data_IF_289834254414
#
_entry.id   IF_289834254414
#
_cell.length_a   1.000
_cell.length_b   1.000
_cell.length_c   1.000
_cell.angle_alpha   90.00
_cell.angle_beta   90.00
_cell.angle_gamma   90.00
#
_symmetry.space_group_name_H-M   'P 1'
#
loop_
_entity.id
_entity.type
_entity.pdbx_description
1 polymer ?
#
# COMPACT_ATOMS: atom_id res chain seq x y z
N UNK A 1 -2.10 17.45 -16.21
CA UNK A 1 -3.45 17.91 -15.36
C UNK A 1 -3.07 17.68 -13.62
N UNK A 2 -3.90 18.00 -12.93
CA UNK A 2 -2.70 17.48 -11.27
C UNK A 2 -3.55 16.39 -11.10
N UNK A 3 -2.89 16.18 -10.01
CA UNK A 3 -3.01 14.67 -9.77
C UNK A 3 -3.22 15.08 -7.99
N UNK A 4 -5.30 14.67 -7.19
CA UNK A 4 -5.32 15.01 -6.39
C UNK A 4 -5.39 13.83 -5.28
N UNK A 5 -5.20 13.75 -4.11
CA UNK A 5 -5.72 13.14 -3.04
C UNK A 5 -6.66 13.09 -2.63
N UNK A 6 -7.89 12.14 -1.99
CA UNK A 6 -8.68 12.99 -1.07
C UNK A 6 -9.17 11.31 -0.28
N UNK A 7 -10.20 11.23 0.70
CA UNK A 7 -10.97 10.79 1.51
C UNK A 7 -11.81 9.76 1.27
N UNK A 8 -12.01 8.44 0.66
CA UNK A 8 -12.84 7.70 0.46
C UNK A 8 -14.26 7.64 1.06
N UNK A 9 -13.73 8.33 2.28
CA UNK A 9 -15.06 8.31 3.21
C UNK A 9 -16.39 9.52 2.56
N UNK A 10 -15.89 10.53 2.08
CA UNK A 10 -16.61 11.71 1.26
C UNK A 10 -17.55 10.93 0.36
N UNK A 11 -18.72 11.64 0.34
CA UNK A 11 -19.28 11.18 -0.72
C UNK A 11 -19.26 11.57 -2.50
N UNK A 12 -19.74 10.85 -3.00
CA UNK A 12 -19.14 11.42 -4.49
C UNK A 12 -19.68 12.95 -4.99
N UNK A 13 -21.19 13.30 -4.63
CA UNK A 13 -21.20 14.26 -5.01
C UNK A 13 -20.67 15.71 -4.19
N UNK A 14 -19.84 14.92 -3.39
CA UNK A 14 -19.49 16.13 -2.81
C UNK A 14 -17.42 16.39 -3.49
N UNK A 15 -17.24 15.36 -3.53
CA UNK A 15 -16.27 14.99 -4.63
C UNK A 15 -16.31 16.01 -5.58
N UNK A 16 -17.43 15.40 -6.29
CA UNK A 16 -17.49 16.00 -7.70
C UNK A 16 -17.02 17.53 -8.30
N UNK A 17 -18.43 18.16 -6.71
CA UNK A 17 -18.32 19.80 -6.78
C UNK A 17 -17.09 20.53 -6.34
N UNK A 18 -16.18 19.29 -5.65
CA UNK A 18 -15.03 20.08 -5.45
C UNK A 18 -13.94 19.66 -6.46
N UNK A 19 -13.84 18.84 -7.56
CA UNK A 19 -13.15 18.54 -8.15
C UNK A 19 -14.26 18.50 -9.49
N UNK A 20 -14.82 19.37 -10.27
CA UNK A 20 -15.39 19.18 -11.43
C UNK A 20 -15.00 18.73 -12.54
N UNK A 21 -15.09 17.97 -13.36
CA UNK A 21 -14.50 17.47 -14.38
C UNK A 21 -13.23 16.53 -14.08
N UNK A 22 -13.04 16.22 -13.07
CA UNK A 22 -11.78 14.88 -12.32
C UNK A 22 -12.29 14.47 -12.76
N UNK A 23 -11.40 13.14 -12.79
CA UNK A 23 -11.34 11.54 -12.58
C UNK A 23 -11.41 10.98 -11.43
N UNK A 24 -12.57 10.68 -10.29
CA UNK A 24 -12.27 9.48 -9.45
C UNK A 24 -12.46 8.57 -9.31
N UNK A 25 -10.82 8.17 -9.26
CA UNK A 25 -10.38 6.86 -8.74
C UNK A 25 -10.42 6.05 -7.28
N UNK A 26 -11.42 4.98 -6.84
CA UNK A 26 -10.90 3.98 -5.66
C UNK A 26 -9.90 3.08 -5.93
N UNK A 27 -8.91 3.72 -5.41
CA UNK A 27 -7.69 2.67 -4.89
C UNK A 27 -7.57 1.64 -4.28
N UNK A 28 -8.55 2.10 -3.25
CA UNK A 28 -9.03 1.18 -1.94
C UNK A 28 -8.98 -0.25 -1.89
N UNK A 29 -8.99 -0.80 -0.97
CA UNK A 29 -9.41 -2.43 -1.26
C UNK A 29 -10.79 -2.93 -1.61
N UNK A 30 -11.68 -1.70 -1.39
CA UNK A 30 -13.22 -1.64 -1.89
C UNK A 30 -13.43 -1.37 -3.26
N UNK A 31 -12.58 -1.15 -3.47
CA UNK A 31 -12.76 -0.55 -5.49
C UNK A 31 -13.74 -1.42 -5.40
N UNK A 32 -14.55 -1.33 -6.33
CA UNK A 32 -15.69 -2.15 -7.35
C UNK A 32 -14.99 -2.37 -8.78
N UNK A 33 -13.73 -1.78 -9.08
CA UNK A 33 -13.30 -1.79 -10.47
C UNK A 33 -11.59 -2.76 -10.76
N UNK A 34 -11.37 -2.34 -11.26
CA UNK A 34 -9.63 -2.66 -11.34
C UNK A 34 -8.63 -2.34 -10.62
N UNK A 35 -9.24 -0.81 -10.22
CA UNK A 35 -7.60 -0.02 -9.17
C UNK A 35 -8.52 -0.89 -7.83
N UNK A 36 -9.19 -1.61 -7.53
CA UNK A 36 -8.77 -2.37 -6.14
C UNK A 36 -7.25 -3.06 -6.27
N UNK A 37 -6.55 -3.12 -7.66
CA UNK A 37 -5.25 -3.74 -7.88
C UNK A 37 -4.31 -3.00 -7.26
N UNK A 38 -4.52 -1.78 -6.97
CA UNK A 38 -3.57 -0.48 -6.13
C UNK A 38 -3.67 -0.72 -4.75
N UNK A 39 -4.51 -1.30 -4.04
CA UNK A 39 -4.58 -1.89 -2.60
C UNK A 39 -3.17 -2.65 -2.40
N UNK A 40 -2.68 -2.23 -1.15
CA UNK A 40 -1.41 -3.66 -0.78
C UNK A 40 -2.12 -4.24 -0.07
N UNK A 41 -3.63 -4.60 0.01
CA UNK A 41 -4.01 -5.98 0.22
C UNK A 41 -4.56 -6.71 -1.07
N UNK A 42 -3.83 -6.11 -2.19
CA UNK A 42 -4.49 -7.13 -3.77
C UNK A 42 -3.33 -8.44 -3.46
N UNK A 43 -3.99 -9.43 -3.44
CA UNK A 43 -3.02 -10.83 -3.95
C UNK A 43 -2.39 -10.68 -5.54
N UNK A 44 -1.22 -9.71 -5.56
CA UNK A 44 -0.45 -10.05 -6.73
C UNK A 44 0.03 -11.04 -7.08
N UNK A 45 0.79 -12.01 -5.85
CA UNK A 45 1.88 -13.10 -5.92
C UNK A 45 3.22 -12.35 -6.74
N UNK A 46 4.23 -13.69 -6.22
CA UNK A 46 5.84 -13.26 -6.63
C UNK A 46 6.25 -12.11 -6.12
N UNK A 47 5.60 -11.16 -5.08
CA UNK A 47 6.44 -9.59 -4.63
C UNK A 47 7.51 -10.31 -3.78
N UNK A 48 8.62 -9.62 -4.18
CA UNK A 48 9.82 -10.23 -3.07
C UNK A 48 9.76 -9.72 -2.12
N UNK A 49 9.99 -10.60 -0.83
CA UNK A 49 10.37 -10.01 0.80
C UNK A 49 11.40 -9.89 0.63
N UNK A 50 11.58 -8.17 1.01
CA UNK A 50 12.94 -7.42 1.47
C UNK A 50 14.16 -8.38 1.81
N UNK A 51 15.28 -8.52 1.96
CA UNK A 51 16.32 -8.87 2.72
C UNK A 51 16.09 -11.17 3.36
N UNK A 52 15.26 -11.47 2.33
CA UNK A 52 14.93 -12.82 2.54
C UNK A 52 15.21 -13.78 1.45
N UNK A 53 16.35 -13.84 0.91
CA UNK A 53 16.75 -14.76 0.08
C UNK A 53 15.79 -14.90 -1.08
N UNK A 54 15.57 -14.74 -2.12
CA UNK A 54 14.24 -14.76 -2.71
C UNK A 54 13.06 -15.14 -2.21
N UNK A 55 12.41 -15.23 -1.42
CA UNK A 55 11.08 -15.71 -0.87
C UNK A 55 9.97 -14.98 -1.17
N UNK A 56 8.95 -14.90 -1.64
CA UNK A 56 8.26 -14.28 -2.01
C UNK A 56 6.63 -14.04 -1.31
N UNK A 57 5.82 -12.95 -1.42
CA UNK A 57 4.45 -13.23 -1.08
C UNK A 57 3.51 -12.61 -1.73
N UNK A 58 2.47 -12.58 -1.47
CA UNK A 58 1.28 -12.60 -2.03
C UNK A 58 0.78 -11.11 -2.27
N UNK A 59 0.84 -10.45 -0.95
CA UNK A 59 0.57 -9.39 -1.22
C UNK A 59 0.97 -7.94 -0.56
N UNK A 60 1.58 -7.20 -0.73
CA UNK A 60 2.23 -5.76 -0.16
C UNK A 60 1.84 -5.77 1.23
N UNK A 61 0.76 -5.80 1.96
CA UNK A 61 0.15 -5.91 3.46
C UNK A 61 0.69 -7.34 4.03
N UNK A 62 0.56 -8.37 3.24
CA UNK A 62 1.29 -9.73 3.69
C UNK A 62 2.45 -9.99 4.34
N UNK A 63 3.65 -8.57 3.35
CA UNK A 63 4.96 -8.68 3.64
C UNK A 63 5.19 -8.03 5.44
N UNK A 64 4.10 -6.86 5.08
CA UNK A 64 4.19 -5.83 6.13
C UNK A 64 3.62 -6.59 7.70
N UNK A 65 2.49 -7.67 7.66
CA UNK A 65 2.07 -7.87 8.70
C UNK A 65 2.83 -9.56 9.09
N UNK A 66 3.63 -9.99 7.77
CA UNK A 66 3.77 -11.39 8.13
C UNK A 66 5.48 -10.65 8.52
N UNK A 67 6.07 -9.69 8.93
CA UNK A 67 7.11 -9.40 9.16
C UNK A 67 7.36 -8.85 10.62
N UNK A 68 6.01 -8.44 10.90
CA UNK A 68 5.78 -7.69 12.05
C UNK A 68 6.10 -8.12 13.33
N UNK A 69 6.61 -7.82 14.30
CA UNK A 69 7.12 -8.74 15.32
C UNK A 69 6.37 -7.78 16.48
N UNK A 70 5.86 -8.83 17.48
CA UNK A 70 5.28 -8.41 18.93
C UNK A 70 5.51 -8.72 19.90
N UNK A 71 5.45 -8.71 20.93
CA UNK A 71 6.11 -8.87 22.21
C UNK A 71 6.23 -10.66 22.66
N UNK A 72 4.23 -10.97 22.07
CA UNK A 72 4.11 -12.38 22.21
C UNK A 72 4.44 -13.46 20.91
N UNK A 73 4.68 -12.59 19.90
CA UNK A 73 5.02 -13.51 18.69
C UNK A 73 6.14 -12.65 17.55
N UNK A 74 6.62 -13.71 17.01
CA UNK A 74 7.55 -13.37 15.84
C UNK A 74 7.29 -13.22 14.32
N UNK A 75 8.03 -12.95 13.15
CA UNK A 75 7.47 -13.30 12.11
C UNK A 75 6.25 -14.43 11.50
N UNK A 76 5.17 -14.04 10.94
CA UNK A 76 4.13 -14.65 10.44
C UNK A 76 4.64 -15.35 9.06
N UNK A 77 4.64 -16.34 8.90
CA UNK A 77 5.03 -16.33 7.47
C UNK A 77 3.53 -16.29 6.57
N UNK A 78 2.57 -17.39 7.22
CA UNK A 78 1.24 -17.53 7.15
C UNK A 78 0.42 -16.41 6.31
N UNK A 79 1.08 -15.34 6.53
CA UNK A 79 1.15 -14.00 5.99
C UNK A 79 1.52 -13.61 4.83
N UNK A 80 2.44 -14.63 4.32
CA UNK A 80 3.15 -14.43 2.95
C UNK A 80 2.48 -15.00 2.07
N UNK A 81 1.87 -16.05 2.40
CA UNK A 81 1.11 -16.86 1.85
C UNK A 81 -0.87 -16.87 1.06
N UNK A 82 -1.45 -15.97 2.18
CA UNK A 82 -2.33 -15.91 2.20
C UNK A 82 -2.79 -14.78 1.19
N UNK A 83 -4.24 -15.29 0.01
CA UNK A 83 -4.65 -15.23 -1.13
C UNK A 83 -5.96 -14.16 -0.85
N UNK A 84 -6.15 -14.96 0.61
CA UNK A 84 -7.79 -14.44 0.79
C UNK A 84 -7.99 -12.77 1.55
N UNK A 85 -6.97 -12.62 2.05
CA UNK A 85 -7.09 -11.29 2.93
C UNK A 85 -7.51 -11.45 3.77
N UNK A 86 -8.12 -12.43 4.01
CA UNK A 86 -8.73 -12.43 5.61
C UNK A 86 -7.78 -12.64 6.60
N UNK A 87 -8.22 -12.33 8.12
CA UNK A 87 -7.40 -12.47 8.88
C UNK A 87 -5.87 -11.69 9.06
N UNK A 88 -6.03 -10.98 7.79
CA UNK A 88 -4.24 -10.56 7.89
C UNK A 88 -3.74 -9.73 8.80
N UNK A 89 -4.48 -9.03 9.27
CA UNK A 89 -4.28 -7.92 10.24
C UNK A 89 -3.68 -8.65 11.62
N UNK A 90 -2.47 -8.30 12.02
CA UNK A 90 -2.22 -8.87 13.59
C UNK A 90 -2.13 -7.96 14.49
N UNK A 91 -3.44 -7.63 15.14
CA UNK A 91 -3.27 -6.92 16.11
C UNK A 91 -2.74 -7.00 17.46
N UNK A 92 -2.66 -5.75 18.51
CA UNK A 92 -2.10 -5.39 19.88
C UNK A 92 -2.84 -6.40 20.49
N UNK A 93 -4.23 -6.33 20.53
CA UNK A 93 -5.33 -6.99 21.70
C UNK A 93 -5.11 -8.55 21.17
N UNK A 94 -4.53 -8.98 20.48
CA UNK A 94 -3.95 -10.47 19.89
C UNK A 94 -2.52 -10.95 20.91
N UNK A 95 -1.62 -10.14 20.06
CA UNK A 95 -0.33 -10.66 19.85
C UNK A 95 0.79 -9.46 20.87
N UNK A 96 -0.25 -8.54 21.50
CA UNK A 96 1.03 -7.96 22.38
C UNK A 96 1.38 -6.55 21.70
N UNK A 97 2.50 -5.59 22.51
CA UNK A 97 3.11 -4.42 22.14
C UNK A 97 3.48 -5.13 20.21
N UNK A 98 3.55 -4.07 19.34
CA UNK A 98 4.76 -3.81 18.09
C UNK A 98 5.64 -3.70 18.75
N UNK A 99 6.81 -4.65 18.56
CA UNK A 99 8.35 -4.15 18.46
C UNK A 99 9.13 -3.97 17.41
N UNK A 100 9.14 -3.99 16.35
CA UNK A 100 9.35 -3.38 14.95
C UNK A 100 8.83 -4.62 13.70
N UNK A 101 9.68 -4.29 12.63
CA UNK A 101 9.79 -5.30 11.97
C UNK A 101 10.71 -6.67 11.75
N UNK A 102 10.66 -7.16 11.26
CA UNK A 102 11.93 -8.05 11.15
C UNK A 102 12.62 -7.86 9.55
N UNK A 103 13.97 -7.46 10.30
CA UNK A 103 14.30 -6.81 8.26
C UNK A 103 14.61 -8.74 7.75
N UNK A 104 13.91 -8.71 6.86
CA UNK A 104 14.14 -10.03 6.36
C UNK A 104 13.49 -11.68 7.35
N UNK A 105 13.08 -12.44 6.32
CA UNK A 105 12.44 -13.39 7.09
C UNK A 105 13.27 -14.53 8.06
N UNK A 106 14.25 -14.37 8.18
CA UNK A 106 15.23 -14.98 9.09
C UNK A 106 16.33 -14.13 8.76
N UNK A 107 16.44 -12.67 9.63
CA UNK A 107 16.99 -11.84 9.58
C UNK A 107 17.04 -12.01 10.89
N UNK A 108 18.34 -11.68 11.75
CA UNK A 108 17.95 -10.87 13.50
C UNK A 108 18.05 -9.95 14.08
N UNK A 109 18.15 -8.32 12.86
CA UNK A 109 17.65 -7.14 12.89
C UNK A 109 16.26 -7.32 13.05
N UNK A 110 15.71 -5.94 13.75
CA UNK A 110 14.06 -5.38 13.79
C UNK A 110 14.63 -4.24 14.03
N UNK A 111 13.65 -3.93 13.01
CA UNK A 111 13.64 -2.61 12.10
C UNK A 111 12.45 -1.60 13.33
N UNK A 112 12.58 -0.46 13.92
CA UNK A 112 11.37 0.29 14.24
C UNK A 112 10.78 0.92 12.81
N UNK A 113 9.56 0.74 13.50
CA UNK A 113 8.54 1.97 12.57
C UNK A 113 8.79 2.43 11.38
N UNK A 114 9.60 3.32 11.34
CA UNK A 114 9.79 4.42 10.53
C UNK A 114 10.77 3.58 9.47
N UNK A 115 12.32 2.75 10.11
CA UNK A 115 12.69 2.19 9.16
C UNK A 115 12.23 1.21 8.42
N UNK A 116 11.48 0.20 9.13
CA UNK A 116 10.77 -0.50 8.51
C UNK A 116 9.69 -0.02 7.23
N UNK A 117 9.12 1.03 7.44
CA UNK A 117 8.26 1.95 6.62
C UNK A 117 9.18 1.86 5.12
N UNK A 118 10.16 2.62 5.25
CA UNK A 118 10.95 3.31 4.37
C UNK A 118 12.33 1.99 3.76
N UNK A 119 12.40 1.00 4.75
CA UNK A 119 13.60 0.08 4.12
C UNK A 119 12.52 -1.69 3.32
N UNK A 120 11.39 -1.63 3.94
CA UNK A 120 10.63 -2.40 3.80
C UNK A 120 9.18 -2.07 2.66
N UNK A 121 8.28 -1.44 3.48
CA UNK A 121 7.21 -0.80 2.61
C UNK A 121 6.96 -0.06 1.59
N UNK A 122 7.80 0.65 1.36
CA UNK A 122 8.11 1.91 0.36
C UNK A 122 8.57 0.89 -0.80
N UNK A 123 9.98 0.20 -0.54
CA UNK A 123 10.20 -0.25 -1.76
C UNK A 123 8.94 -1.40 -2.38
N UNK A 124 8.74 -2.14 -1.46
CA UNK A 124 7.90 -3.40 -1.98
C UNK A 124 6.44 -2.45 -2.60
N UNK A 125 5.97 -1.63 -2.06
CA UNK A 125 5.13 -0.79 -2.86
C UNK A 125 5.08 -0.16 -4.56
N UNK A 126 6.50 -0.12 -4.32
CA UNK A 126 7.13 0.94 -5.36
C UNK A 126 7.03 -0.63 -6.27
N UNK A 127 7.95 -1.40 -6.03
CA UNK A 127 7.82 -3.06 -7.21
C UNK A 127 7.01 -3.60 -7.41
N UNK A 128 5.65 -3.39 -6.75
CA UNK A 128 4.36 -3.66 -7.27
C UNK A 128 4.25 -3.07 -8.34
N UNK A 129 4.10 -1.20 -8.20
CA UNK A 129 3.70 -0.65 -9.03
C UNK A 129 4.18 -0.89 -10.65
N UNK A 130 5.52 -0.90 -10.25
CA UNK A 130 6.83 -0.92 -11.48
C UNK A 130 6.54 -2.34 -12.42
N UNK A 131 6.07 -3.47 -11.53
CA UNK A 131 5.92 -5.02 -12.28
C UNK A 131 4.67 -5.44 -12.12
N UNK A 132 3.80 -4.55 -11.60
CA UNK A 132 2.05 -5.55 -11.51
C UNK A 132 1.60 -4.50 -11.94
N UNK A 133 1.37 -3.15 -12.07
CA UNK A 133 0.21 -2.70 -12.31
C UNK A 133 0.43 -1.30 -13.68
N UNK A 134 1.76 -2.09 -14.39
CA UNK A 134 2.37 -1.01 -15.70
C UNK A 134 1.05 -0.63 -16.57
N UNK A 135 0.53 -1.55 -16.68
CA UNK A 135 -0.52 -1.21 -17.63
C UNK A 135 -1.81 -0.47 -16.77
N UNK A 136 -2.13 -0.66 -15.67
CA UNK A 136 -3.29 0.45 -15.41
C UNK A 136 -2.52 1.84 -14.99
N UNK A 137 -1.10 1.53 -14.70
CA UNK A 137 -0.36 3.11 -14.62
C UNK A 137 -0.17 3.85 -15.99
N UNK A 138 0.12 3.29 -17.31
CA UNK A 138 0.66 3.47 -18.69
C UNK A 138 -0.50 3.50 -18.95
N UNK A 139 -1.50 2.86 -19.72
CA UNK A 139 -2.42 2.72 -20.56
C UNK A 139 -3.73 3.77 -19.81
N UNK A 140 -3.97 3.78 -18.70
CA UNK A 140 -5.04 4.38 -18.00
C UNK A 140 -4.93 5.89 -17.19
N UNK A 141 -4.42 5.34 -15.94
CA UNK A 141 -4.19 6.47 -15.08
C UNK A 141 -3.23 7.91 -15.78
N UNK A 142 -2.35 7.51 -16.80
CA UNK A 142 -1.42 8.50 -17.40
C UNK A 142 -1.80 8.99 -18.42
N UNK A 143 -2.71 8.20 -19.42
CA UNK A 143 -3.54 8.69 -20.47
C UNK A 143 -4.72 9.32 -20.15
N UNK A 144 -5.56 9.17 -19.15
CA UNK A 144 -6.49 10.36 -18.14
C UNK A 144 -5.86 11.75 -17.79
N UNK A 145 -4.81 11.48 -17.13
CA UNK A 145 -4.15 12.50 -17.00
C UNK A 145 -3.68 13.88 -17.33
N UNK A 146 -3.56 13.27 -19.26
CA UNK A 146 -3.10 14.10 -20.07
C UNK A 146 -3.98 15.09 -20.37
N UNK A 147 -5.44 14.50 -20.23
CA UNK A 147 -6.83 15.32 -20.54
C UNK A 147 -7.82 15.82 -19.47
N UNK A 148 -7.49 15.39 -18.31
CA UNK A 148 -8.60 15.63 -17.08
C UNK A 148 -7.75 15.41 -15.82
N UNK A 149 -7.87 16.08 -14.92
CA UNK A 149 -7.82 15.63 -13.39
C UNK A 149 -7.85 14.39 -12.50
N UNK A 150 -7.07 14.00 -11.96
CA UNK A 150 -7.25 12.45 -11.34
C UNK A 150 -7.38 13.21 -9.91
N UNK A 151 -8.40 12.29 -8.87
CA UNK A 151 -8.53 12.33 -7.67
C UNK A 151 -8.25 10.98 -7.27
N UNK A 152 -7.51 10.48 -6.30
CA UNK A 152 -7.16 9.24 -6.32
C UNK A 152 -7.47 9.32 -4.66
N UNK A 153 -8.41 8.28 -4.17
CA UNK A 153 -9.30 8.29 -2.91
C UNK A 153 -8.36 7.11 -2.12
N UNK A 154 -8.47 7.10 -0.87
CA UNK A 154 -7.75 6.42 0.22
C UNK A 154 -8.54 6.74 1.18
N UNK A 155 -8.03 5.73 1.96
CA UNK A 155 -9.10 5.93 3.62
C UNK A 155 -7.98 7.25 4.25
N UNK A 156 -6.82 7.28 4.33
CA UNK A 156 -5.67 7.89 4.80
C UNK A 156 -4.85 8.95 3.61
N UNK A 157 -4.69 10.42 4.07
CA UNK A 157 -3.94 10.82 2.51
C UNK A 157 -2.63 11.57 3.42
N UNK A 158 -2.47 11.35 4.57
CA UNK A 158 -0.83 11.20 4.61
C UNK A 158 0.12 10.96 3.64
N UNK A 159 0.73 11.87 3.10
CA UNK A 159 1.56 11.63 1.90
C UNK A 159 3.32 11.74 2.65
N UNK A 160 3.09 11.96 3.88
CA UNK A 160 4.86 12.37 4.11
C UNK A 160 4.80 11.30 5.15
N UNK A 161 5.89 10.76 4.57
CA UNK A 161 6.53 8.87 5.09
C UNK A 161 7.42 9.00 6.80
N UNK A 162 8.14 10.25 6.74
CA UNK A 162 8.37 10.62 7.73
C UNK A 162 6.95 10.72 9.04
N UNK A 163 6.09 11.21 8.84
CA UNK A 163 4.72 11.54 9.74
C UNK A 163 4.41 9.94 10.18
N UNK A 164 4.93 9.54 11.19
CA UNK A 164 4.33 8.17 11.95
C UNK A 164 3.41 7.95 12.95
N UNK A 165 2.57 9.21 13.01
CA UNK A 165 1.69 9.89 13.78
C UNK A 165 -0.09 9.53 12.86
N UNK A 166 -0.10 9.41 11.59
CA UNK A 166 -1.04 8.59 11.10
C UNK A 166 -0.31 7.48 9.82
N UNK A 167 -1.08 6.88 9.73
CA UNK A 167 -1.02 5.69 8.24
C UNK A 167 -0.38 6.41 7.05
N UNK A 168 0.51 5.96 6.69
CA UNK A 168 0.82 6.47 5.47
C UNK A 168 -0.52 6.03 3.86
N UNK A 169 -0.96 7.10 3.46
CA UNK A 169 -1.58 6.68 1.83
C UNK A 169 -0.60 5.47 1.07
N UNK A 170 -1.58 4.92 0.70
CA UNK A 170 -0.59 4.22 -0.62
C UNK A 170 -1.18 4.84 -2.12
N UNK A 171 -2.35 6.15 -1.85
CA UNK A 171 -2.58 6.80 -2.88
C UNK A 171 -1.48 7.70 -3.16
N UNK A 172 -0.93 8.38 -2.15
CA UNK A 172 0.26 9.38 -2.54
C UNK A 172 0.97 9.08 -2.92
N UNK A 173 1.59 7.34 -3.09
CA UNK A 173 2.55 6.83 -3.47
C UNK A 173 2.25 6.58 -4.82
N UNK A 174 1.32 6.13 -5.39
CA UNK A 174 0.95 6.17 -6.84
C UNK A 174 0.86 7.49 -7.14
N UNK A 175 0.30 8.73 -6.74
CA UNK A 175 0.70 10.19 -6.70
C UNK A 175 1.94 10.29 -7.29
N UNK A 176 3.00 10.30 -6.55
CA UNK A 176 4.32 9.86 -6.26
C UNK A 176 5.20 9.52 -7.25
N UNK A 177 4.58 8.34 -8.00
CA UNK A 177 5.12 7.52 -8.97
C UNK A 177 4.64 8.13 -10.22
N UNK A 178 3.75 8.30 -10.38
CA UNK A 178 2.91 9.33 -11.63
C UNK A 178 3.86 10.59 -11.70
N UNK A 179 4.31 10.52 -11.20
CA UNK A 179 4.74 12.42 -11.30
C UNK A 179 6.19 12.12 -11.49
N UNK A 180 6.90 11.34 -10.87
CA UNK A 180 8.29 10.96 -11.05
C UNK A 180 8.95 10.36 -12.43
N UNK A 181 7.53 10.26 -13.27
CA UNK A 181 8.24 9.14 -14.08
C UNK A 181 7.24 9.82 -15.64
#
# INVERSE_FOLDING_TARGET
>A
MEIYLDSRKKAEQTLVKRYPGAKIIDVTSKSADEFVRFSPFYPHGGIPIPYSGGQTAQSVEGIWQGLKVFEGNDVDTGCFQNTTMKNLKRTVRKWGQPLGHRKGVNGQELLPYLEARLQIYLPVYRWVLAHKLTTELTEKLRQWNKTQDLVLLDYETNGDVYNISKPLSHASLIKAYLEES
#
